data_IF_883060650624
#
_entry.id   IF_883060650624
#
_cell.length_a   1.000
_cell.length_b   1.000
_cell.length_c   1.000
_cell.angle_alpha   90.00
_cell.angle_beta   90.00
_cell.angle_gamma   90.00
#
_symmetry.space_group_name_H-M   'P 1'
#
loop_
_entity.id
_entity.type
_entity.pdbx_description
1 polymer ?
#
# COMPACT_ATOMS: atom_id res chain seq x y z
N UNK A 1 41.90 -45.02 48.57
CA UNK A 1 42.25 -45.45 47.34
C UNK A 1 40.46 -46.52 47.24
N UNK A 2 39.63 -46.55 47.26
CA UNK A 2 38.14 -46.84 46.97
C UNK A 2 37.34 -46.99 45.55
N UNK A 3 38.46 -48.36 45.54
CA UNK A 3 37.74 -48.98 44.21
C UNK A 3 36.08 -49.29 43.89
N UNK A 4 35.75 -48.65 42.80
CA UNK A 4 34.34 -49.47 42.59
C UNK A 4 34.18 -50.89 42.28
N UNK A 5 33.49 -51.50 43.15
CA UNK A 5 33.22 -53.00 42.64
C UNK A 5 31.46 -53.09 42.41
N UNK A 6 31.18 -53.56 41.12
CA UNK A 6 29.79 -53.85 40.78
C UNK A 6 29.29 -52.83 40.12
N UNK A 7 30.28 -51.44 39.49
CA UNK A 7 29.24 -50.44 39.09
C UNK A 7 29.37 -50.79 37.76
N UNK A 8 29.06 -49.98 36.20
CA UNK A 8 29.26 -50.66 35.26
C UNK A 8 30.27 -49.83 34.44
N UNK A 9 30.68 -49.96 33.83
CA UNK A 9 32.31 -49.18 33.28
C UNK A 9 31.56 -48.31 32.21
N UNK A 10 30.80 -48.58 31.62
CA UNK A 10 30.01 -47.99 30.80
C UNK A 10 28.15 -47.61 31.02
N UNK A 11 28.29 -46.17 31.02
CA UNK A 11 26.97 -45.79 31.03
C UNK A 11 26.34 -45.47 29.97
N UNK A 12 25.87 -46.18 29.12
CA UNK A 12 24.73 -46.03 27.64
C UNK A 12 23.34 -45.41 28.34
N UNK A 13 22.94 -44.65 27.54
CA UNK A 13 21.49 -44.28 27.22
C UNK A 13 21.00 -45.07 26.48
N UNK A 14 19.55 -45.85 26.92
CA UNK A 14 18.91 -47.01 25.90
C UNK A 14 18.20 -45.89 24.73
N UNK A 15 18.89 -45.38 24.52
CA UNK A 15 18.56 -44.76 22.85
C UNK A 15 17.41 -45.87 22.05
N UNK A 16 16.56 -45.26 21.42
CA UNK A 16 15.76 -45.37 20.39
C UNK A 16 16.97 -45.73 18.80
N UNK A 17 16.68 -46.42 17.82
CA UNK A 17 17.22 -46.19 16.53
C UNK A 17 16.98 -44.93 15.96
N UNK A 18 17.86 -44.45 15.56
CA UNK A 18 17.36 -42.89 14.89
C UNK A 18 16.41 -42.96 14.16
N UNK A 19 15.96 -44.20 12.77
CA UNK A 19 14.94 -44.67 11.96
C UNK A 19 13.45 -44.68 13.19
N UNK A 20 13.53 -44.86 14.50
CA UNK A 20 12.28 -44.88 15.50
C UNK A 20 12.25 -43.38 16.21
N UNK A 21 13.35 -42.65 15.88
CA UNK A 21 13.52 -41.14 16.38
C UNK A 21 12.21 -40.26 16.05
N UNK A 22 11.92 -40.15 14.81
CA UNK A 22 10.92 -39.46 13.89
C UNK A 22 9.82 -40.24 14.17
N UNK A 23 9.61 -39.17 15.63
CA UNK A 23 8.15 -38.97 16.01
C UNK A 23 7.42 -37.84 14.65
N UNK A 24 6.74 -38.20 14.22
CA UNK A 24 5.82 -37.58 12.57
C UNK A 24 5.30 -36.19 13.88
N UNK A 25 5.69 -35.62 14.04
CA UNK A 25 5.02 -34.42 15.18
C UNK A 25 4.19 -33.78 14.08
N UNK A 26 2.86 -34.81 14.47
CA UNK A 26 1.38 -33.81 14.08
C UNK A 26 1.25 -33.36 15.31
N UNK A 27 1.64 -32.00 15.22
CA UNK A 27 0.94 -31.29 16.12
C UNK A 27 -0.76 -31.47 15.98
N UNK A 28 -1.05 -32.35 17.02
CA UNK A 28 -2.62 -32.42 17.33
C UNK A 28 -3.67 -31.25 17.24
N UNK A 29 -4.49 -31.06 16.20
CA UNK A 29 -6.01 -30.43 15.99
C UNK A 29 -6.05 -29.42 17.25
N UNK A 30 -5.37 -28.57 18.00
CA UNK A 30 -6.11 -28.03 19.41
C UNK A 30 -6.92 -27.46 18.75
N UNK A 31 -8.21 -27.29 19.44
CA UNK A 31 -9.92 -26.50 18.89
C UNK A 31 -9.23 -24.81 18.89
N UNK A 32 -7.83 -24.16 19.76
CA UNK A 32 -8.06 -22.92 19.83
C UNK A 32 -7.07 -22.32 18.70
N UNK A 33 -6.72 -22.89 17.42
CA UNK A 33 -5.73 -22.84 16.70
C UNK A 33 -6.48 -22.89 15.11
N UNK A 34 -6.41 -21.60 14.61
CA UNK A 34 -7.36 -21.87 13.14
C UNK A 34 -5.87 -21.92 11.66
N UNK A 35 -5.79 -23.33 10.99
CA UNK A 35 -4.85 -23.65 10.12
C UNK A 35 -5.61 -23.49 8.85
N UNK A 36 -5.04 -21.79 8.44
CA UNK A 36 -5.50 -21.50 7.31
C UNK A 36 -4.59 -21.65 5.86
N UNK A 37 -5.23 -22.56 5.22
CA UNK A 37 -4.33 -23.20 3.64
C UNK A 37 -3.84 -22.01 2.56
N UNK A 38 -2.88 -21.67 2.80
CA UNK A 38 -2.06 -20.51 1.75
C UNK A 38 -1.96 -21.53 0.68
N UNK A 39 -2.40 -19.98 -0.22
CA UNK A 39 -2.49 -21.08 -1.99
C UNK A 39 -1.22 -19.51 -2.41
N UNK A 40 -0.16 -20.15 -3.27
CA UNK A 40 1.18 -19.12 -3.41
C UNK A 40 0.37 -18.56 -4.98
N UNK A 41 -0.66 -19.48 -5.58
CA UNK A 41 -1.20 -18.64 -6.75
C UNK A 41 -2.30 -17.75 -6.36
N UNK A 42 -3.12 -17.49 -5.56
CA UNK A 42 -4.37 -16.51 -4.74
C UNK A 42 -3.84 -15.79 -4.31
N UNK A 43 -2.60 -15.81 -3.98
CA UNK A 43 -1.53 -14.54 -2.84
C UNK A 43 -1.50 -13.43 -4.10
N UNK A 44 -0.16 -14.48 -4.64
CA UNK A 44 0.45 -13.69 -5.95
C UNK A 44 -0.68 -13.08 -6.59
N UNK A 45 -1.55 -13.74 -7.37
CA UNK A 45 -2.58 -12.85 -7.96
C UNK A 45 -3.50 -11.76 -7.27
N UNK A 46 -3.48 -11.85 -5.84
CA UNK A 46 -3.87 -10.31 -4.57
C UNK A 46 -3.16 -9.63 -4.48
N UNK A 47 -1.93 -9.49 -4.80
CA UNK A 47 -0.81 -8.69 -4.58
C UNK A 47 -0.44 -7.92 -5.99
N UNK A 48 -0.49 -8.57 -6.93
CA UNK A 48 -0.11 -8.31 -8.43
C UNK A 48 -0.58 -6.78 -8.86
N UNK A 49 0.01 -6.38 -9.10
CA UNK A 49 -0.37 -4.49 -9.58
C UNK A 49 0.02 -3.71 -8.55
N UNK A 50 0.40 -4.20 -7.37
CA UNK A 50 0.35 -3.55 -6.10
C UNK A 50 1.86 -3.28 -5.63
N UNK A 51 2.41 -1.80 -5.98
CA UNK A 51 3.47 -1.94 -5.70
C UNK A 51 3.74 -1.09 -4.69
N UNK A 52 4.77 -0.79 -4.42
CA UNK A 52 5.51 -0.04 -2.71
C UNK A 52 6.90 0.38 -3.13
N UNK A 53 6.64 1.93 -2.65
CA UNK A 53 7.69 2.79 -2.96
C UNK A 53 8.39 2.71 -1.34
N UNK A 54 10.18 2.70 -1.71
CA UNK A 54 11.18 2.56 -0.37
C UNK A 54 11.73 3.89 -0.85
N UNK A 55 11.05 4.93 -1.83
CA UNK A 55 12.67 6.22 -1.95
C UNK A 55 12.95 6.85 -0.35
N UNK A 56 11.89 7.27 0.72
CA UNK A 56 11.90 7.84 1.86
C UNK A 56 11.57 7.34 3.19
N UNK A 57 12.45 5.92 3.01
CA UNK A 57 11.88 5.14 4.31
C UNK A 57 13.14 5.09 4.97
N UNK A 58 13.01 5.09 6.62
CA UNK A 58 14.23 5.88 7.27
C UNK A 58 13.65 5.12 8.57
N UNK A 59 14.21 3.69 9.31
CA UNK A 59 14.09 3.42 10.27
C UNK A 59 15.28 3.42 11.41
N UNK A 60 15.75 4.47 11.16
CA UNK A 60 16.39 4.50 12.30
C UNK A 60 16.11 5.45 13.37
N UNK A 61 14.43 5.79 13.39
CA UNK A 61 14.07 6.58 14.75
C UNK A 61 14.65 7.69 14.76
N UNK A 62 14.57 8.36 13.47
CA UNK A 62 15.01 10.00 13.77
C UNK A 62 13.86 10.63 13.84
N UNK A 63 13.64 11.41 15.23
CA UNK A 63 12.37 12.08 14.89
C UNK A 63 12.49 13.41 13.71
N UNK A 64 11.58 13.13 13.07
CA UNK A 64 11.11 13.91 11.94
C UNK A 64 10.01 14.99 11.88
N UNK A 65 9.57 15.79 11.64
CA UNK A 65 8.30 16.42 11.22
C UNK A 65 7.53 15.67 10.31
N UNK A 66 7.76 14.85 9.57
CA UNK A 66 7.41 13.84 8.14
C UNK A 66 7.41 12.08 9.27
N UNK A 67 6.00 11.84 8.87
CA UNK A 67 6.43 10.21 8.90
C UNK A 67 7.48 9.55 8.00
N UNK A 68 8.23 8.48 7.97
CA UNK A 68 9.25 8.31 7.32
C UNK A 68 9.65 6.94 7.29
N UNK A 69 9.12 6.37 8.73
CA UNK A 69 9.05 4.61 9.06
C UNK A 69 7.82 4.41 8.14
N UNK A 70 7.90 3.01 7.20
CA UNK A 70 7.35 2.70 6.58
C UNK A 70 7.18 2.66 5.03
N UNK A 71 6.74 1.48 4.11
CA UNK A 71 6.78 1.59 2.63
C UNK A 71 5.45 2.41 2.39
N UNK A 72 5.71 3.17 1.45
CA UNK A 72 4.91 4.19 1.12
C UNK A 72 4.21 3.19 -0.26
N UNK A 73 2.66 2.55 -0.26
CA UNK A 73 2.06 2.22 -0.92
C UNK A 73 0.98 2.97 -2.25
N UNK A 74 1.87 4.19 -2.92
CA UNK A 74 1.49 4.76 -4.07
C UNK A 74 0.81 4.22 -4.70
N UNK A 75 0.49 2.95 -5.18
CA UNK A 75 -0.22 2.09 -5.55
C UNK A 75 -1.47 2.05 -5.43
N UNK A 76 -2.27 3.26 -5.57
CA UNK A 76 -4.21 2.93 -5.80
C UNK A 76 -4.67 4.35 -4.97
N UNK A 77 -5.42 5.04 -6.14
CA UNK A 77 -6.62 6.11 -5.58
C UNK A 77 -6.78 7.22 -4.82
N UNK A 78 -6.42 8.19 -5.77
CA UNK A 78 -6.26 9.52 -5.04
C UNK A 78 -5.43 10.09 -4.07
N UNK A 79 -4.48 10.09 -3.75
CA UNK A 79 -3.35 10.73 -2.79
C UNK A 79 -3.58 12.32 -2.87
N UNK A 80 -3.84 13.21 -2.51
CA UNK A 80 -3.62 14.44 -1.82
C UNK A 80 -2.43 14.70 -1.35
N UNK A 81 -1.85 15.68 -1.89
CA UNK A 81 -0.50 15.89 -1.16
C UNK A 81 -1.03 17.00 -0.19
N UNK A 82 0.14 17.14 1.18
CA UNK A 82 -0.25 17.13 2.50
C UNK A 82 0.08 18.86 1.90
N UNK A 83 0.05 19.94 2.70
CA UNK A 83 0.11 21.24 2.51
C UNK A 83 1.51 21.57 3.11
N UNK A 84 2.55 22.18 1.66
CA UNK A 84 3.62 22.51 1.87
C UNK A 84 4.36 21.39 0.81
N UNK A 85 4.40 20.62 0.22
CA UNK A 85 5.01 19.47 -0.58
C UNK A 85 4.46 19.99 -2.11
N UNK A 86 5.93 19.90 -2.55
CA UNK A 86 5.27 20.00 -4.28
C UNK A 86 4.97 18.38 -5.08
N UNK A 87 3.81 19.11 -5.39
CA UNK A 87 2.54 18.17 -6.22
C UNK A 87 2.73 17.42 -7.58
N UNK A 88 3.27 16.23 -7.87
CA UNK A 88 3.20 16.09 -9.34
C UNK A 88 1.89 16.12 -9.90
N UNK A 89 2.15 16.08 -11.69
CA UNK A 89 1.39 16.94 -12.19
C UNK A 89 -0.05 16.23 -12.05
N UNK A 90 -0.17 14.32 -11.59
CA UNK A 90 -1.04 13.71 -11.63
C UNK A 90 -1.93 13.42 -10.30
N UNK A 91 -1.22 14.18 -9.14
CA UNK A 91 -1.85 14.62 -8.21
C UNK A 91 -2.29 16.00 -8.39
N UNK A 92 -2.12 17.01 -9.13
CA UNK A 92 -3.09 17.90 -9.05
C UNK A 92 -3.42 18.15 -10.07
N UNK A 93 -3.76 16.93 -11.30
CA UNK A 93 -5.09 16.65 -11.68
C UNK A 93 -6.08 16.18 -10.65
N UNK A 94 -5.92 15.24 -10.26
CA UNK A 94 -6.47 14.69 -9.10
C UNK A 94 -7.39 15.42 -7.69
N UNK A 95 -6.27 16.56 -7.62
CA UNK A 95 -6.91 17.82 -7.08
C UNK A 95 -7.89 18.75 -7.23
N UNK A 96 -7.46 19.28 -8.60
CA UNK A 96 -8.37 19.85 -9.34
C UNK A 96 -9.65 19.35 -9.88
N UNK A 97 -9.73 17.78 -9.93
CA UNK A 97 -10.88 17.23 -10.03
C UNK A 97 -11.54 17.17 -8.74
N UNK A 98 -11.17 16.84 -7.72
CA UNK A 98 -11.84 17.04 -6.43
C UNK A 98 -12.56 18.60 -6.08
N UNK A 99 -11.73 19.65 -6.41
CA UNK A 99 -12.02 20.96 -6.47
C UNK A 99 -12.71 21.39 -7.04
N UNK A 100 -12.87 21.26 -8.19
CA UNK A 100 -14.36 21.11 -9.49
C UNK A 100 -15.67 20.90 -8.60
N UNK A 101 -15.40 19.49 -8.49
CA UNK A 101 -16.65 18.97 -7.62
C UNK A 101 -17.13 19.37 -6.28
N UNK A 102 -16.55 19.89 -5.72
CA UNK A 102 -16.93 20.65 -4.68
C UNK A 102 -17.38 22.16 -4.91
N UNK A 103 -16.60 22.89 -6.07
CA UNK A 103 -16.93 23.72 -6.39
C UNK A 103 -18.58 23.24 -7.05
N UNK A 104 -18.94 22.85 -8.01
CA UNK A 104 -20.21 22.70 -8.43
C UNK A 104 -21.17 22.17 -7.41
N UNK A 105 -20.82 21.18 -6.20
CA UNK A 105 -21.50 21.30 -5.15
C UNK A 105 -21.98 22.72 -4.15
N UNK A 106 -20.70 23.37 -4.10
CA UNK A 106 -21.40 24.64 -3.28
C UNK A 106 -22.48 25.65 -4.75
N UNK A 107 -22.22 25.49 -5.67
CA UNK A 107 -23.13 26.20 -6.82
C UNK A 107 -24.50 25.77 -6.61
N UNK A 108 -24.54 24.57 -6.68
CA UNK A 108 -26.27 23.75 -6.52
C UNK A 108 -26.56 24.27 -5.12
N UNK A 109 -25.92 24.44 -3.79
CA UNK A 109 -26.25 24.60 -2.47
C UNK A 109 -26.64 26.06 -2.99
N UNK A 110 -26.16 27.25 -3.24
CA UNK A 110 -26.54 28.44 -3.52
C UNK A 110 -27.97 28.43 -4.35
N UNK A 111 -27.77 27.77 -5.20
CA UNK A 111 -28.67 27.72 -6.05
C UNK A 111 -30.33 27.40 -5.53
N UNK A 112 -30.24 26.05 -4.10
CA UNK A 112 -31.48 25.75 -3.87
C UNK A 112 -31.67 26.35 -2.41
N UNK A 113 -30.45 27.04 -2.07
CA UNK A 113 -31.16 28.23 -1.19
C UNK A 113 -31.13 29.94 -1.04
N UNK A 114 -30.80 30.55 -2.87
CA UNK A 114 -31.08 31.05 -2.83
C UNK A 114 -32.65 31.57 -3.37
N UNK A 115 -33.81 32.30 -3.26
CA UNK A 115 -34.61 32.59 -4.13
C UNK A 115 -34.35 33.70 -5.43
N UNK A 116 -35.23 33.09 -6.85
CA UNK A 116 -34.45 33.12 -7.98
C UNK A 116 -33.93 34.48 -8.58
N UNK A 117 -34.58 35.54 -7.92
CA UNK A 117 -33.93 36.92 -8.47
C UNK A 117 -32.63 37.54 -7.45
N UNK A 118 -31.55 36.91 -6.83
CA UNK A 118 -30.59 37.33 -6.77
C UNK A 118 -29.20 36.71 -7.41
N UNK A 119 -29.40 35.27 -8.37
CA UNK A 119 -27.86 34.84 -8.39
C UNK A 119 -27.44 34.98 -9.77
N UNK A 120 -27.23 36.45 -9.42
CA UNK A 120 -26.21 36.73 -10.38
C UNK A 120 -24.83 35.83 -10.56
N UNK A 121 -24.93 34.22 -11.09
CA UNK A 121 -23.87 33.59 -10.66
C UNK A 121 -22.80 33.72 -12.23
N UNK A 122 -21.87 34.74 -12.09
CA UNK A 122 -21.14 35.05 -13.07
C UNK A 122 -20.38 33.53 -13.88
N UNK A 123 -20.79 32.43 -13.59
CA UNK A 123 -20.29 31.20 -13.52
C UNK A 123 -21.45 30.08 -13.75
N UNK A 124 -21.71 29.86 -14.85
CA UNK A 124 -23.14 28.75 -14.84
C UNK A 124 -22.10 27.56 -14.85
N UNK A 125 -23.23 26.97 -14.00
CA UNK A 125 -23.09 25.27 -13.66
C UNK A 125 -22.71 24.47 -15.07
N UNK A 126 -22.89 25.00 -15.83
CA UNK A 126 -22.88 24.09 -17.31
C UNK A 126 -21.81 23.66 -17.60
N UNK A 127 -20.81 25.50 -17.30
CA UNK A 127 -19.55 25.90 -17.58
C UNK A 127 -18.54 24.94 -16.60
N UNK A 128 -18.81 24.76 -15.25
CA UNK A 128 -18.12 24.39 -14.99
C UNK A 128 -18.25 22.70 -14.91
N UNK A 129 -19.35 22.00 -15.20
CA UNK A 129 -19.33 20.73 -16.01
C UNK A 129 -18.98 20.36 -16.97
N UNK A 130 -18.73 21.38 -18.12
CA UNK A 130 -18.05 21.23 -19.20
C UNK A 130 -16.64 21.08 -18.67
N UNK A 131 -16.05 22.20 -17.80
CA UNK A 131 -14.57 22.05 -17.53
C UNK A 131 -14.35 20.62 -16.92
N UNK A 132 -15.43 19.71 -16.42
CA UNK A 132 -14.82 18.62 -15.64
C UNK A 132 -14.78 17.64 -16.83
N UNK A 133 -15.57 17.78 -17.51
CA UNK A 133 -15.93 17.15 -18.67
C UNK A 133 -14.39 16.89 -19.29
N UNK A 134 -13.94 17.88 -19.70
CA UNK A 134 -12.80 18.49 -20.29
C UNK A 134 -11.18 18.05 -19.92
N UNK A 135 -11.66 17.88 -18.14
CA UNK A 135 -10.56 17.86 -17.81
C UNK A 135 -10.59 15.88 -16.95
N UNK A 136 -11.75 15.14 -17.16
CA UNK A 136 -11.75 14.00 -17.49
C UNK A 136 -11.24 13.37 -18.71
N UNK A 137 -11.40 13.97 -19.67
CA UNK A 137 -11.45 13.84 -21.23
C UNK A 137 -10.12 13.55 -21.41
N UNK A 138 -9.21 14.79 -20.56
CA UNK A 138 -7.61 14.35 -20.67
C UNK A 138 -6.90 13.39 -20.53
N UNK A 139 -7.50 12.53 -20.29
CA UNK A 139 -7.08 11.29 -19.43
C UNK A 139 -6.02 11.06 -19.30
N UNK A 140 -5.24 12.23 -18.20
CA UNK A 140 -3.86 12.47 -17.93
C UNK A 140 -3.15 10.87 -16.80
N UNK A 141 -4.18 10.37 -16.44
CA UNK A 141 -4.20 9.27 -15.74
C UNK A 141 -3.15 8.15 -16.92
N UNK A 142 -3.99 8.12 -18.10
CA UNK A 142 -3.40 7.55 -19.16
C UNK A 142 -2.05 7.66 -19.89
N UNK A 143 -1.52 8.83 -19.90
CA UNK A 143 -0.66 9.04 -20.48
C UNK A 143 0.50 9.64 -19.45
N UNK A 144 0.33 10.24 -18.46
CA UNK A 144 1.03 10.11 -17.45
C UNK A 144 1.43 8.33 -16.27
N UNK A 145 0.35 8.24 -16.12
CA UNK A 145 0.41 6.68 -15.59
C UNK A 145 1.43 5.84 -16.28
N UNK A 146 1.48 5.66 -18.12
CA UNK A 146 2.53 4.83 -18.38
C UNK A 146 3.97 5.37 -18.01
N UNK A 147 4.52 6.54 -17.73
CA UNK A 147 5.56 7.30 -17.45
C UNK A 147 5.91 6.83 -15.74
N UNK A 148 4.74 7.16 -15.13
CA UNK A 148 4.92 6.88 -13.58
C UNK A 148 5.18 5.18 -13.57
N UNK A 149 4.69 4.47 -14.21
CA UNK A 149 4.31 2.67 -14.12
C UNK A 149 6.29 2.16 -14.74
N UNK A 150 6.32 3.05 -15.86
CA UNK A 150 7.60 2.73 -16.50
C UNK A 150 9.02 3.02 -16.01
N UNK A 151 8.98 4.48 -14.64
CA UNK A 151 9.96 4.75 -14.18
C UNK A 151 9.69 3.83 -13.20
N UNK A 152 8.62 3.18 -12.16
CA UNK A 152 8.65 2.41 -11.09
C UNK A 152 8.87 1.09 -11.53
N UNK A 153 8.67 0.50 -12.89
CA UNK A 153 8.92 -0.97 -13.10
C UNK A 153 10.71 -0.91 -13.66
N UNK A 154 11.28 0.34 -13.74
CA UNK A 154 12.71 0.18 -14.07
C UNK A 154 12.83 1.30 -12.61
N UNK A 155 13.61 0.79 -11.67
CA UNK A 155 14.05 1.68 -10.69
C UNK A 155 15.52 1.15 -10.69
N UNK A 156 16.11 0.54 -11.50
CA UNK A 156 17.36 0.67 -12.20
C UNK A 156 17.80 1.23 -13.24
N UNK A 157 17.76 2.81 -13.25
CA UNK A 157 17.96 3.54 -14.75
C UNK A 157 19.52 4.05 -14.06
N UNK A 158 20.39 2.97 -15.10
CA UNK A 158 21.67 3.52 -15.20
C UNK A 158 22.71 2.80 -14.76
N UNK A 159 23.24 1.48 -14.28
CA UNK A 159 24.51 1.07 -14.11
C UNK A 159 25.22 1.29 -15.47
N UNK A 160 25.81 2.55 -15.65
CA UNK A 160 26.70 2.22 -16.92
C UNK A 160 28.06 2.58 -16.51
N UNK A 161 28.73 1.67 -16.78
CA UNK A 161 30.04 1.23 -16.82
C UNK A 161 30.91 1.00 -15.56
#
# INVERSE_FOLDING_TARGET
>A
MVMAHDEPDVYEANDLPESEQTADFYEEETEPIERIHISVGDAYNKFKGKFLNASNVDFSSRISQKIRTGYDARSGDWELVGAGETETPIQKYQRLQCEMKELLEVINDIKKNKKEEEVNCLVSTQQVEQSLKTLADLKLEDTLGEEIVSRISNPQGTQVK
#
